data_IF_248172443121
#
_entry.id   IF_248172443121
#
_cell.length_a   1.000
_cell.length_b   1.000
_cell.length_c   1.000
_cell.angle_alpha   90.00
_cell.angle_beta   90.00
_cell.angle_gamma   90.00
#
_symmetry.space_group_name_H-M   'P 1'
#
loop_
_entity.id
_entity.type
_entity.pdbx_description
1 polymer ?
#
# COMPACT_ATOMS: atom_id res chain seq x y z
N UNK A 1 2.61 12.61 42.80
CA UNK A 1 3.18 11.22 42.88
C UNK A 1 2.27 10.65 41.77
N UNK A 2 0.99 10.52 41.65
CA UNK A 2 -0.03 10.00 41.18
C UNK A 2 0.35 9.75 39.48
N UNK A 3 0.61 11.32 38.78
CA UNK A 3 1.48 10.96 37.57
C UNK A 3 2.47 10.16 37.04
N UNK A 4 3.37 10.25 37.94
CA UNK A 4 4.65 9.24 38.08
C UNK A 4 4.32 8.11 37.91
N UNK A 5 3.64 7.06 38.88
CA UNK A 5 3.26 6.13 38.36
C UNK A 5 2.39 5.38 37.55
N UNK A 6 1.46 6.38 36.55
CA UNK A 6 1.25 6.29 35.15
C UNK A 6 2.36 6.07 34.24
N UNK A 7 2.68 6.83 34.23
CA UNK A 7 3.77 7.30 33.35
C UNK A 7 5.04 5.64 33.45
N UNK A 8 5.45 5.40 34.45
CA UNK A 8 5.88 3.70 34.49
C UNK A 8 5.09 2.37 34.62
N UNK A 9 4.28 2.68 34.33
CA UNK A 9 2.70 1.59 33.70
C UNK A 9 2.49 1.40 32.66
N UNK A 10 3.23 2.67 31.82
CA UNK A 10 3.12 2.85 30.39
C UNK A 10 4.28 2.75 30.04
N UNK A 11 5.34 2.93 30.41
CA UNK A 11 7.03 2.44 30.07
C UNK A 11 6.98 1.29 30.19
N UNK A 12 6.55 0.11 31.28
CA UNK A 12 6.07 -1.32 31.49
C UNK A 12 5.78 -1.80 30.19
N UNK A 13 4.51 -1.55 30.09
CA UNK A 13 3.48 -1.81 28.78
C UNK A 13 4.17 -1.73 27.86
N UNK A 14 4.68 -0.77 27.39
CA UNK A 14 5.47 -0.79 26.28
C UNK A 14 6.68 -1.24 26.06
N UNK A 15 7.41 -1.48 27.06
CA UNK A 15 8.66 -2.37 27.60
C UNK A 15 8.42 -3.83 27.32
N UNK A 16 7.05 -3.95 28.23
CA UNK A 16 7.03 -5.75 27.86
C UNK A 16 6.73 -6.10 26.46
N UNK A 17 5.76 -5.37 25.79
CA UNK A 17 5.85 -5.09 23.96
C UNK A 17 6.81 -5.26 23.50
N UNK A 18 7.69 -4.28 23.62
CA UNK A 18 9.01 -4.47 23.11
C UNK A 18 9.97 -5.63 23.40
N UNK A 19 9.80 -6.44 24.84
CA UNK A 19 10.83 -7.20 25.04
C UNK A 19 9.37 -8.81 24.11
N UNK A 20 8.28 -8.51 24.23
CA UNK A 20 7.60 -9.21 23.57
C UNK A 20 7.75 -9.62 22.34
N UNK A 21 7.90 -7.77 21.18
CA UNK A 21 8.49 -8.12 19.82
C UNK A 21 9.81 -8.62 19.68
N UNK A 22 10.96 -8.08 20.68
CA UNK A 22 12.29 -9.09 21.09
C UNK A 22 12.48 -10.51 20.83
N UNK A 23 11.63 -11.43 21.35
CA UNK A 23 10.89 -13.01 21.47
C UNK A 23 10.53 -13.03 20.79
N UNK A 24 9.54 -12.37 19.69
CA UNK A 24 8.83 -12.73 18.63
C UNK A 24 10.03 -13.00 17.83
N UNK A 25 10.66 -11.73 17.66
CA UNK A 25 12.14 -11.39 16.60
C UNK A 25 12.95 -12.80 17.06
N UNK A 26 13.44 -13.28 18.14
CA UNK A 26 13.97 -14.41 18.38
C UNK A 26 13.75 -15.83 17.54
N UNK A 27 11.96 -16.04 17.79
CA UNK A 27 11.30 -16.77 17.43
C UNK A 27 11.60 -16.70 15.32
N UNK A 28 11.01 -15.49 15.01
CA UNK A 28 10.88 -15.18 13.67
C UNK A 28 12.68 -15.74 13.24
N UNK A 29 13.93 -15.10 13.67
CA UNK A 29 15.04 -15.41 13.56
C UNK A 29 15.27 -17.25 12.71
N UNK A 30 14.43 -18.16 13.05
CA UNK A 30 14.71 -19.26 12.60
C UNK A 30 13.17 -19.57 11.37
N UNK A 31 12.47 -18.72 11.46
CA UNK A 31 11.65 -18.33 10.40
C UNK A 31 12.39 -17.38 8.67
N UNK A 32 13.02 -16.62 9.47
CA UNK A 32 13.81 -15.55 8.53
C UNK A 32 14.96 -16.16 7.64
N UNK A 33 15.44 -17.71 7.62
CA UNK A 33 15.98 -18.57 6.92
C UNK A 33 15.47 -18.94 5.78
N UNK A 34 14.20 -19.71 5.97
CA UNK A 34 12.56 -19.53 4.68
C UNK A 34 12.33 -18.79 4.16
N UNK A 35 11.98 -17.20 5.11
CA UNK A 35 11.51 -16.36 4.17
C UNK A 35 12.51 -15.42 3.60
N UNK A 36 13.69 -15.39 4.22
CA UNK A 36 15.29 -14.63 3.17
C UNK A 36 15.57 -15.64 2.02
N UNK A 37 15.21 -16.70 2.48
CA UNK A 37 15.44 -17.40 1.14
C UNK A 37 14.39 -17.87 -0.08
N UNK A 38 12.90 -17.31 0.39
CA UNK A 38 11.82 -16.97 -0.37
C UNK A 38 11.83 -15.86 -1.25
N UNK A 39 12.43 -14.44 0.08
CA UNK A 39 12.63 -13.17 -0.97
C UNK A 39 13.54 -13.42 -1.86
N UNK A 40 14.80 -14.01 -1.47
CA UNK A 40 15.78 -13.91 -2.09
C UNK A 40 15.27 -14.68 -3.80
N UNK A 41 15.03 -15.78 -3.41
CA UNK A 41 14.13 -16.59 -4.98
C UNK A 41 13.15 -15.49 -4.97
N UNK A 42 11.91 -14.48 -4.76
CA UNK A 42 11.53 -13.56 -5.47
C UNK A 42 12.06 -12.40 -5.92
N UNK A 43 13.79 -12.22 -5.04
CA UNK A 43 14.00 -10.89 -5.97
C UNK A 43 15.35 -11.61 -6.91
N UNK A 44 15.64 -12.85 -7.01
CA UNK A 44 16.76 -13.22 -7.77
C UNK A 44 15.35 -13.60 -8.89
N UNK A 45 14.57 -14.12 -9.30
CA UNK A 45 13.82 -14.05 -10.28
C UNK A 45 12.43 -13.31 -10.85
N UNK A 46 12.89 -11.80 -10.34
CA UNK A 46 12.28 -10.97 -10.58
C UNK A 46 13.55 -9.98 -11.46
N UNK A 47 14.82 -10.01 -11.48
CA UNK A 47 15.70 -9.77 -11.82
C UNK A 47 15.56 -9.78 -13.62
N UNK A 48 15.01 -10.38 -13.92
CA UNK A 48 14.71 -10.50 -15.12
C UNK A 48 13.42 -10.36 -15.85
N UNK A 49 12.66 -10.12 -14.60
CA UNK A 49 11.27 -9.29 -15.48
C UNK A 49 10.80 -8.04 -14.29
N UNK A 50 11.37 -7.20 -13.75
CA UNK A 50 11.93 -6.10 -13.82
C UNK A 50 12.15 -5.58 -14.79
N UNK A 51 12.11 -4.45 -15.55
CA UNK A 51 12.43 -3.31 -16.97
C UNK A 51 13.81 -3.52 -15.81
N UNK A 52 14.99 -3.91 -16.71
CA UNK A 52 16.43 -4.00 -16.37
C UNK A 52 16.85 -2.57 -15.46
N UNK A 53 17.81 -2.81 -14.71
CA UNK A 53 18.43 -1.90 -13.99
C UNK A 53 19.54 -1.23 -15.62
N UNK A 54 18.72 -1.28 -16.79
CA UNK A 54 18.52 -0.30 -17.87
C UNK A 54 18.90 1.11 -16.95
N UNK A 55 19.74 1.62 -16.85
CA UNK A 55 19.49 3.27 -16.07
C UNK A 55 18.20 3.67 -15.90
N UNK A 56 17.76 3.69 -14.54
CA UNK A 56 16.94 3.91 -14.32
C UNK A 56 16.82 5.51 -14.54
N UNK A 57 15.78 6.19 -16.06
CA UNK A 57 15.94 7.42 -16.17
C UNK A 57 15.51 8.07 -14.71
N UNK A 58 17.01 8.42 -13.87
CA UNK A 58 16.69 8.85 -12.57
C UNK A 58 15.06 9.36 -12.97
N UNK A 59 14.21 9.01 -12.57
CA UNK A 59 13.09 9.18 -12.29
C UNK A 59 12.79 10.84 -11.06
N UNK A 60 12.26 11.74 -11.66
CA UNK A 60 12.88 13.00 -11.15
C UNK A 60 11.34 12.57 -9.92
N UNK A 61 10.23 11.92 -10.13
CA UNK A 61 9.67 11.16 -8.82
C UNK A 61 10.33 10.60 -7.75
N UNK A 62 10.27 11.36 -6.57
CA UNK A 62 10.48 11.03 -5.41
C UNK A 62 9.17 9.27 -4.82
N UNK A 63 10.23 8.86 -4.02
CA UNK A 63 9.84 7.44 -4.27
C UNK A 63 8.06 7.44 -3.32
N UNK A 64 7.44 6.57 -3.07
CA UNK A 64 6.22 6.28 -2.46
C UNK A 64 6.95 5.86 -1.19
N UNK A 65 6.32 6.66 -0.01
CA UNK A 65 6.38 5.92 1.63
C UNK A 65 4.86 5.08 1.75
N UNK A 66 5.46 3.97 2.07
CA UNK A 66 4.38 2.34 2.92
C UNK A 66 4.83 2.62 4.24
N UNK A 67 3.49 2.30 5.13
CA UNK A 67 3.70 2.56 6.25
C UNK A 67 2.46 1.69 6.89
N UNK A 68 3.37 0.77 7.71
CA UNK A 68 1.85 -0.05 8.62
C UNK A 68 1.44 0.42 9.65
N UNK A 69 0.45 0.82 9.97
CA UNK A 69 -0.27 1.61 11.33
C UNK A 69 -0.96 0.27 11.91
N UNK A 70 -1.19 -0.68 11.10
CA UNK A 70 -2.75 -1.91 12.24
C UNK A 70 -1.77 -1.76 13.33
N UNK A 71 -2.60 -2.16 14.45
CA UNK A 71 -2.81 -2.58 15.68
C UNK A 71 -2.62 -4.48 15.86
N UNK A 72 -3.40 -4.91 14.81
CA UNK A 72 -3.33 -6.37 15.15
C UNK A 72 -3.20 -7.45 14.02
N UNK A 73 -3.30 -6.79 13.08
CA UNK A 73 -3.76 -7.44 11.58
C UNK A 73 -1.95 -7.70 11.07
N UNK A 74 -1.21 -9.10 11.12
CA UNK A 74 0.44 -8.64 10.68
C UNK A 74 0.22 -8.85 9.09
N UNK A 75 0.50 -7.93 8.25
CA UNK A 75 0.26 -8.02 6.45
C UNK A 75 1.99 -8.06 6.41
N UNK A 76 1.82 -9.05 5.55
CA UNK A 76 3.61 -9.12 4.82
C UNK A 76 3.70 -7.37 3.85
N UNK A 77 3.69 -6.12 4.19
CA UNK A 77 4.66 -5.15 3.81
C UNK A 77 5.24 -5.47 2.52
N UNK A 78 6.14 -6.32 2.67
CA UNK A 78 6.92 -6.57 1.31
C UNK A 78 6.55 -7.14 -0.01
N UNK A 79 5.32 -7.89 -0.04
CA UNK A 79 4.26 -8.25 -0.99
C UNK A 79 4.14 -6.70 -1.47
N UNK A 80 3.19 -6.21 -0.79
CA UNK A 80 2.37 -5.00 -0.77
C UNK A 80 3.53 -3.90 -2.03
N UNK A 81 4.82 -3.82 -1.07
CA UNK A 81 5.48 -3.54 -1.79
C UNK A 81 6.24 -3.82 -2.57
N UNK A 82 6.60 -4.89 -3.00
CA UNK A 82 6.68 -5.27 -4.48
C UNK A 82 5.30 -5.04 -5.40
N UNK A 83 4.16 -5.21 -5.17
CA UNK A 83 3.30 -5.45 -5.53
C UNK A 83 3.10 -3.85 -6.53
N UNK A 84 2.91 -2.66 -5.48
CA UNK A 84 3.09 -1.07 -5.73
C UNK A 84 4.10 -1.06 -6.96
N UNK A 85 5.37 -1.45 -7.01
CA UNK A 85 6.30 -1.33 -7.39
C UNK A 85 6.21 -1.93 -9.18
N UNK A 86 5.64 -2.92 -8.79
CA UNK A 86 5.31 -3.54 -10.16
C UNK A 86 4.33 -3.14 -10.73
N UNK A 87 3.65 -2.75 -10.13
CA UNK A 87 2.24 -1.94 -10.66
C UNK A 87 2.17 -0.57 -11.62
N UNK A 88 2.55 -0.41 -10.62
CA UNK A 88 2.94 1.86 -10.66
C UNK A 88 4.40 1.92 -11.48
N UNK A 89 5.38 0.99 -11.81
CA UNK A 89 6.76 1.01 -11.77
C UNK A 89 7.59 1.80 -11.01
N UNK A 90 6.56 2.76 -10.25
CA UNK A 90 7.60 3.77 -8.62
C UNK A 90 8.50 3.29 -7.56
N UNK A 91 9.45 3.42 -7.72
CA UNK A 91 10.06 3.31 -6.30
C UNK A 91 9.47 3.37 -4.72
N UNK A 92 9.38 2.12 -4.33
CA UNK A 92 8.60 2.60 -2.79
C UNK A 92 9.38 2.08 -1.68
N UNK A 93 9.49 2.62 -0.81
CA UNK A 93 10.14 2.74 0.42
C UNK A 93 8.92 2.17 1.40
N UNK A 94 9.34 1.24 2.35
CA UNK A 94 8.61 1.24 3.65
C UNK A 94 9.31 1.97 4.85
N UNK A 95 8.62 2.77 5.37
CA UNK A 95 9.05 3.69 6.09
C UNK A 95 9.04 2.71 7.63
N UNK A 96 9.88 4.18 8.55
CA UNK A 96 10.37 3.26 9.79
C UNK A 96 10.02 4.29 10.53
N UNK A 97 8.78 4.70 10.70
CA UNK A 97 8.10 6.11 11.40
C UNK A 97 7.78 5.35 12.66
N UNK A 98 8.37 6.20 13.89
CA UNK A 98 8.12 5.52 15.20
C UNK A 98 6.65 5.85 15.93
N UNK A 99 5.82 5.10 14.91
CA UNK A 99 4.10 5.85 15.38
C UNK A 99 3.79 4.75 16.17
N UNK A 100 2.76 4.70 16.84
CA UNK A 100 1.69 3.59 17.31
C UNK A 100 0.46 4.01 17.68
N UNK A 101 -0.51 3.14 16.41
CA UNK A 101 -2.02 3.69 17.08
C UNK A 101 -1.99 2.56 18.67
N UNK A 102 -3.14 3.04 19.06
CA UNK A 102 -3.34 2.36 20.74
C UNK A 102 -4.67 2.99 20.62
N UNK A 103 -5.75 2.28 21.30
CA UNK A 103 -6.96 2.35 22.03
C UNK A 103 -7.01 2.47 23.68
N UNK A 104 -7.51 3.40 24.33
CA UNK A 104 -7.54 3.87 25.40
C UNK A 104 -8.45 4.83 26.07
N UNK A 105 -9.32 3.84 27.15
CA UNK A 105 -10.46 4.74 27.70
C UNK A 105 -11.20 4.71 26.99
N UNK A 106 -11.64 4.31 25.74
CA UNK A 106 -12.89 4.22 25.04
C UNK A 106 -12.61 5.37 23.58
N UNK A 107 -11.15 5.03 23.60
CA UNK A 107 -10.73 6.74 22.73
C UNK A 107 -9.79 5.73 21.69
N UNK A 108 -9.35 6.23 20.07
CA UNK A 108 -8.12 5.88 19.59
C UNK A 108 -6.80 7.03 19.55
N UNK A 109 -6.34 7.03 19.50
CA UNK A 109 -4.97 7.71 19.45
C UNK A 109 -3.30 7.12 18.52
N UNK A 110 -3.27 8.34 18.26
CA UNK A 110 -2.11 7.70 17.33
C UNK A 110 -0.30 8.54 18.70
N UNK A 111 0.35 7.40 18.97
CA UNK A 111 1.66 8.31 19.71
C UNK A 111 3.00 8.13 18.50
N UNK A 112 3.33 9.69 18.95
CA UNK A 112 4.24 9.59 17.98
C UNK A 112 5.89 9.77 19.02
N UNK A 113 6.45 8.78 18.88
CA UNK A 113 7.60 8.57 19.89
C UNK A 113 8.98 9.19 19.59
N UNK A 114 8.75 9.66 18.66
CA UNK A 114 9.95 11.05 17.94
C UNK A 114 9.93 11.79 18.57
N UNK A 115 8.42 12.37 18.57
CA UNK A 115 8.25 13.93 19.38
C UNK A 115 7.56 13.73 20.93
N UNK A 116 7.33 12.84 21.34
CA UNK A 116 6.64 12.58 22.28
C UNK A 116 4.87 13.09 22.19
N UNK A 117 4.47 12.82 21.44
CA UNK A 117 3.47 13.31 21.17
C UNK A 117 1.99 12.28 20.89
N UNK A 118 0.93 12.65 21.55
CA UNK A 118 -0.26 12.02 21.21
C UNK A 118 -0.68 13.09 20.09
N UNK A 119 -1.76 12.05 19.24
CA UNK A 119 -3.22 12.78 18.83
C UNK A 119 -4.11 11.87 18.82
N UNK A 120 -5.15 12.57 19.64
CA UNK A 120 -6.40 12.06 19.75
C UNK A 120 -6.92 11.86 18.43
N UNK A 121 -7.59 10.74 18.02
CA UNK A 121 -8.31 10.37 16.98
C UNK A 121 -9.75 11.05 16.85
N UNK A 122 -10.61 11.26 15.77
CA UNK A 122 -12.09 11.58 15.98
C UNK A 122 -12.76 10.38 15.40
N UNK A 123 -13.80 9.83 15.71
CA UNK A 123 -14.71 8.75 15.53
C UNK A 123 -15.94 8.58 15.64
N UNK A 124 -16.78 8.31 15.20
CA UNK A 124 -18.14 8.15 15.29
C UNK A 124 -18.93 7.19 16.56
N UNK A 125 -19.96 7.51 16.43
CA UNK A 125 -20.71 6.75 17.71
C UNK A 125 -21.09 5.04 17.59
N UNK A 126 -20.18 5.04 16.42
CA UNK A 126 -19.68 3.09 16.25
C UNK A 126 -18.67 2.56 16.72
N UNK A 127 -17.36 3.94 16.86
CA UNK A 127 -15.90 3.35 17.05
C UNK A 127 -15.53 3.47 16.27
N UNK A 128 -15.71 3.82 15.06
CA UNK A 128 -15.43 3.84 13.87
C UNK A 128 -14.36 4.99 13.52
N UNK A 129 -13.14 4.92 12.87
CA UNK A 129 -12.45 6.13 13.27
C UNK A 129 -12.19 7.07 11.89
N UNK A 130 -12.37 8.45 12.07
CA UNK A 130 -13.02 9.40 10.94
C UNK A 130 -11.35 9.75 10.36
N UNK A 131 -10.62 9.12 9.32
CA UNK A 131 -10.17 9.03 8.43
C UNK A 131 -8.92 10.28 8.29
N UNK A 132 -9.79 11.44 8.26
CA UNK A 132 -8.98 12.75 8.48
C UNK A 132 -8.23 13.19 9.47
N UNK A 133 -8.81 12.26 10.36
CA UNK A 133 -7.68 12.56 12.26
C UNK A 133 -6.88 11.95 11.95
N UNK A 134 -6.58 10.54 10.81
CA UNK A 134 -4.95 9.97 10.27
C UNK A 134 -4.54 10.66 9.42
N UNK A 135 -4.93 11.79 8.88
CA UNK A 135 -5.06 12.33 7.22
C UNK A 135 -3.57 13.30 8.10
N UNK A 136 -4.65 14.29 9.37
CA UNK A 136 -4.04 15.10 10.03
C UNK A 136 -2.57 14.71 10.67
N UNK A 137 -2.32 13.65 11.15
CA UNK A 137 -1.28 12.99 11.71
C UNK A 137 -0.21 12.93 10.62
N UNK A 138 -0.49 11.99 9.48
CA UNK A 138 0.35 11.31 8.47
C UNK A 138 0.80 12.50 7.19
N UNK A 139 0.29 13.49 7.16
CA UNK A 139 0.70 15.30 6.39
C UNK A 139 1.87 15.56 7.48
N UNK A 140 1.63 15.65 9.27
CA UNK A 140 2.95 16.11 9.56
C UNK A 140 4.01 15.15 9.90
N UNK A 141 3.48 14.01 9.78
CA UNK A 141 4.68 13.17 10.35
C UNK A 141 5.83 13.04 8.94
N UNK A 142 4.61 13.11 7.83
CA UNK A 142 5.29 12.57 6.11
C UNK A 142 6.90 13.13 5.80
N UNK A 143 8.03 12.37 5.74
CA UNK A 143 8.93 12.52 5.29
C UNK A 143 9.05 13.91 3.99
N UNK A 144 9.65 14.81 3.70
CA UNK A 144 9.68 15.41 2.82
C UNK A 144 10.33 14.94 1.51
N UNK A 145 11.20 14.07 1.44
CA UNK A 145 11.70 13.18 0.24
C UNK A 145 10.69 11.95 -0.70
N UNK A 146 9.35 12.35 0.32
CA UNK A 146 8.41 10.89 -0.04
C UNK A 146 7.17 11.53 -1.09
N UNK A 147 7.33 11.13 -2.51
CA UNK A 147 6.06 12.80 -2.85
C UNK A 147 4.79 11.87 -2.82
N UNK A 148 4.07 10.41 -2.38
CA UNK A 148 2.83 10.14 -1.98
C UNK A 148 3.25 9.16 -0.91
N UNK A 149 2.05 9.16 -0.17
CA UNK A 149 2.09 8.46 1.23
C UNK A 149 1.37 7.90 1.43
N UNK A 150 1.00 6.33 1.73
CA UNK A 150 0.30 5.11 1.88
C UNK A 150 0.46 4.72 3.35
N UNK A 151 -0.44 4.88 4.14
CA UNK A 151 -0.80 4.15 5.47
C UNK A 151 -1.58 2.96 5.32
N UNK A 152 -1.58 2.29 6.30
CA UNK A 152 -2.27 0.82 5.99
C UNK A 152 -3.17 0.84 7.74
N UNK A 153 -3.97 0.13 8.04
CA UNK A 153 -4.99 0.72 9.36
C UNK A 153 -5.50 -0.48 9.10
N UNK A 154 -5.66 -1.17 10.31
CA UNK A 154 -7.20 -2.75 10.46
C UNK A 154 -8.09 -2.25 10.95
N UNK A 155 -8.34 -0.92 11.55
CA UNK A 155 -9.53 -0.58 11.98
C UNK A 155 -10.16 -0.07 11.51
N UNK A 156 -11.87 -0.09 11.28
CA UNK A 156 -12.42 0.50 10.61
C UNK A 156 -12.54 2.01 10.14
N UNK A 157 -12.88 2.26 9.28
CA UNK A 157 -13.05 4.05 8.73
C UNK A 157 -13.81 4.37 7.93
N UNK A 158 -14.32 5.73 8.57
CA UNK A 158 -15.30 6.95 7.76
C UNK A 158 -15.02 7.98 7.01
N UNK A 159 -15.40 8.86 5.99
CA UNK A 159 -15.30 9.98 5.60
C UNK A 159 -16.27 10.56 6.32
N UNK A 160 -15.89 11.69 7.08
CA UNK A 160 -16.95 12.56 7.62
C UNK A 160 -18.01 13.26 6.60
N UNK A 161 -17.63 13.35 5.58
CA UNK A 161 -17.98 14.14 4.27
C UNK A 161 -19.27 12.94 3.45
N UNK A 162 -18.94 11.65 3.83
CA UNK A 162 -19.55 10.39 3.25
C UNK A 162 -19.77 9.91 4.40
N UNK A 163 -20.69 9.74 5.75
CA UNK A 163 -20.51 9.27 6.41
C UNK A 163 -21.54 7.82 6.59
N UNK A 164 -22.45 7.43 5.69
CA UNK A 164 -23.14 6.74 5.17
C UNK A 164 -22.08 5.13 3.92
N UNK A 165 -21.28 6.16 3.77
CA UNK A 165 -20.39 5.61 2.78
C UNK A 165 -19.70 4.63 3.93
N UNK A 166 -19.15 3.17 3.50
CA UNK A 166 -18.43 1.95 3.54
C UNK A 166 -17.22 1.99 2.77
N UNK A 167 -16.48 3.16 3.47
CA UNK A 167 -15.19 3.36 2.11
C UNK A 167 -13.96 2.07 3.08
N UNK A 168 -13.37 1.76 1.73
CA UNK A 168 -12.54 0.69 2.32
C UNK A 168 -10.78 1.22 2.22
N UNK A 169 -10.95 3.11 1.82
CA UNK A 169 -9.65 3.70 1.97
C UNK A 169 -10.11 5.11 1.18
N UNK A 170 -8.90 6.05 1.85
CA UNK A 170 -9.19 7.56 1.12
C UNK A 170 -8.20 8.00 0.65
N UNK A 171 -7.79 9.00 -0.27
CA UNK A 171 -7.08 9.65 -0.31
C UNK A 171 -7.29 10.90 -0.01
N UNK A 172 -6.23 11.47 -0.11
CA UNK A 172 -6.32 13.16 0.29
C UNK A 172 -5.27 14.12 -0.80
N UNK A 173 -6.02 15.56 -1.16
CA UNK A 173 -4.79 16.08 -1.79
C UNK A 173 -3.84 16.79 -1.42
N UNK A 174 -3.38 15.99 -0.39
CA UNK A 174 -1.97 16.32 0.31
C UNK A 174 -1.12 14.87 -0.09
N UNK A 175 -1.77 14.00 -0.93
CA UNK A 175 -0.98 12.98 -1.19
C UNK A 175 -0.13 12.24 -0.26
N UNK A 176 -1.53 11.77 0.73
CA UNK A 176 -1.74 11.33 1.51
C UNK A 176 -2.59 9.89 1.12
N UNK A 177 -2.65 8.93 1.50
CA UNK A 177 -3.69 7.83 1.55
C UNK A 177 -3.82 7.10 2.89
N UNK A 178 -4.97 6.35 3.36
CA UNK A 178 -5.19 5.76 4.24
C UNK A 178 -5.89 4.47 3.99
N UNK A 179 -5.74 3.32 3.83
CA UNK A 179 -5.98 1.67 3.29
C UNK A 179 -6.27 1.16 4.52
N UNK A 180 -7.52 0.56 4.50
CA UNK A 180 -7.80 -0.27 5.49
C UNK A 180 -8.06 -1.53 5.00
N UNK A 181 -7.56 -2.75 6.17
CA UNK A 181 -7.30 -3.93 6.02
C UNK A 181 -8.06 -4.79 5.58
N UNK A 182 -8.34 -4.93 4.65
CA UNK A 182 -9.93 -5.94 3.89
C UNK A 182 -9.58 -7.75 4.21
N UNK A 183 -10.28 -8.42 4.19
CA UNK A 183 -10.34 -9.58 4.08
C UNK A 183 -10.00 -9.85 2.59
N UNK A 184 -11.13 -9.61 2.07
CA UNK A 184 -10.58 -10.18 0.55
C UNK A 184 -9.46 -9.49 -0.17
N UNK A 185 -8.10 -10.64 -0.33
CA UNK A 185 -7.12 -9.84 -0.70
C UNK A 185 -6.96 -8.88 -2.15
N UNK A 186 -7.85 -9.13 -2.85
CA UNK A 186 -7.82 -8.78 -4.37
C UNK A 186 -8.33 -7.50 -4.03
N UNK A 187 -9.58 -7.24 -3.34
CA UNK A 187 -9.73 -6.10 -2.86
C UNK A 187 -9.12 -4.90 -1.95
N UNK A 188 -8.69 -5.52 -1.41
CA UNK A 188 -7.17 -5.08 -0.35
C UNK A 188 -5.98 -4.51 -1.43
N UNK A 189 -5.64 -5.33 -2.30
CA UNK A 189 -4.45 -4.22 -3.12
C UNK A 189 -4.89 -4.02 -4.43
N UNK A 190 -6.18 -4.04 -5.05
CA UNK A 190 -6.89 -2.75 -5.39
C UNK A 190 -7.07 -1.59 -4.67
N UNK A 191 -7.49 -1.69 -3.86
CA UNK A 191 -7.50 -0.41 -2.96
C UNK A 191 -6.21 0.40 -2.66
N UNK A 192 -5.30 -0.14 -2.40
CA UNK A 192 -4.34 0.39 -2.42
C UNK A 192 -3.26 1.37 -3.48
N UNK A 193 -3.76 0.26 -4.46
CA UNK A 193 -3.44 1.22 -5.76
C UNK A 193 -4.28 1.92 -6.08
N UNK A 194 -5.11 1.54 -6.38
CA UNK A 194 -6.87 3.06 -6.43
C UNK A 194 -6.12 4.34 -5.68
N UNK A 195 -6.32 4.15 -4.33
CA UNK A 195 -5.75 5.44 -3.32
C UNK A 195 -4.63 6.14 -3.65
N UNK A 196 -3.39 4.94 -3.82
CA UNK A 196 -2.31 5.61 -4.01
C UNK A 196 -2.28 6.43 -5.92
N UNK A 197 -2.82 5.91 -6.73
CA UNK A 197 -3.51 6.76 -8.17
C UNK A 197 -4.01 7.88 -7.98
N UNK A 198 -4.99 8.14 -6.95
CA UNK A 198 -5.79 9.61 -6.68
C UNK A 198 -4.12 10.28 -5.76
N UNK A 199 -3.80 9.69 -5.40
CA UNK A 199 -2.49 11.02 -4.77
C UNK A 199 -1.88 11.47 -6.14
N UNK A 200 -1.48 10.30 -7.17
CA UNK A 200 -0.97 10.86 -8.39
C UNK A 200 -1.82 11.49 -9.05
N UNK A 201 -2.92 11.83 -8.61
CA UNK A 201 -3.70 12.93 -9.68
C UNK A 201 -4.50 12.29 -10.39
N UNK A 202 -5.16 10.96 -10.34
CA UNK A 202 -5.60 10.32 -10.73
C UNK A 202 -7.27 10.66 -10.58
N UNK A 203 -8.25 10.66 -11.50
CA UNK A 203 -9.82 10.72 -11.12
C UNK A 203 -10.39 9.81 -10.99
N UNK A 204 -11.39 9.25 -10.87
CA UNK A 204 -12.32 8.09 -10.72
C UNK A 204 -12.41 7.98 -12.64
N UNK A 205 -12.53 7.30 -12.99
CA UNK A 205 -13.57 6.71 -14.70
C UNK A 205 -15.00 6.20 -14.50
N UNK A 206 -15.02 6.34 -15.52
CA UNK A 206 -16.77 6.00 -15.74
C UNK A 206 -16.78 4.47 -16.15
N UNK A 207 -15.55 4.11 -16.48
CA UNK A 207 -15.54 2.71 -17.55
C UNK A 207 -15.28 1.63 -16.10
N UNK A 208 -16.39 0.63 -16.05
CA UNK A 208 -16.49 -0.05 -14.83
C UNK A 208 -15.10 -1.20 -15.08
N UNK A 209 -14.35 -1.56 -15.97
CA UNK A 209 -13.55 -2.35 -16.04
C UNK A 209 -12.25 -1.53 -15.98
N UNK A 210 -12.52 -0.15 -15.20
CA UNK A 210 -11.10 0.43 -15.01
C UNK A 210 -11.00 0.38 -13.31
N UNK A 211 -9.97 -0.04 -12.42
CA UNK A 211 -9.69 -0.37 -11.53
C UNK A 211 -10.00 1.09 -11.05
N UNK A 212 -10.05 2.17 -11.54
CA UNK A 212 -9.94 3.85 -11.18
C UNK A 212 -11.41 4.15 -11.13
N UNK A 213 -12.13 3.23 -11.68
CA UNK A 213 -13.86 2.84 -11.13
C UNK A 213 -14.28 3.43 -9.83
N UNK A 214 -15.29 4.83 -9.80
CA UNK A 214 -15.38 4.57 -8.29
C UNK A 214 -16.37 3.62 -7.03
N UNK A 215 -16.52 2.75 -7.56
CA UNK A 215 -16.99 1.80 -6.53
C UNK A 215 -15.80 -0.03 -6.63
N UNK A 216 -16.05 -0.64 -5.98
CA UNK A 216 -15.42 -1.54 -6.24
C UNK A 216 -14.87 -2.13 -7.47
N UNK A 217 -13.79 -2.31 -8.11
CA UNK A 217 -13.59 -2.80 -9.52
C UNK A 217 -13.68 -4.31 -8.79
N UNK A 218 -14.30 -4.95 -10.13
CA UNK A 218 -13.87 -6.53 -10.13
C UNK A 218 -12.31 -6.83 -11.17
N UNK A 219 -11.46 -5.43 -11.66
CA UNK A 219 -10.96 -5.48 -12.19
C UNK A 219 -9.43 -4.68 -11.42
N UNK A 220 -8.68 -5.39 -11.47
CA UNK A 220 -6.99 -4.83 -11.05
C UNK A 220 -6.36 -4.05 -12.40
N UNK A 221 -7.15 -3.88 -13.60
CA UNK A 221 -6.58 -3.18 -14.76
C UNK A 221 -7.13 -1.64 -15.01
N UNK A 222 -6.05 -0.74 -15.65
CA UNK A 222 -6.62 0.38 -15.82
C UNK A 222 -7.06 0.19 -17.35
N UNK A 223 -8.09 1.27 -17.52
CA UNK A 223 -8.02 1.20 -19.07
C UNK A 223 -7.40 1.94 -19.58
N UNK A 224 -7.27 2.07 -21.27
CA UNK A 224 -6.38 2.64 -21.80
C UNK A 224 -5.55 3.92 -21.88
N UNK A 225 -6.69 4.76 -21.60
CA UNK A 225 -6.45 6.34 -20.79
C UNK A 225 -5.85 6.34 -19.64
N UNK A 226 -6.05 5.84 -18.84
CA UNK A 226 -5.51 5.82 -17.23
C UNK A 226 -3.98 4.74 -17.92
N UNK A 227 -4.04 3.65 -18.08
CA UNK A 227 -2.61 3.39 -18.48
C UNK A 227 -1.56 4.03 -19.45
N UNK A 228 -2.33 4.72 -20.34
CA UNK A 228 -1.24 6.34 -20.75
C UNK A 228 -0.92 7.33 -20.44
N UNK A 229 -1.64 7.51 -19.52
CA UNK A 229 -1.26 8.55 -18.28
C UNK A 229 -0.27 7.90 -17.08
N UNK A 230 -0.50 6.86 -17.51
CA UNK A 230 0.79 6.31 -16.03
C UNK A 230 2.08 5.88 -16.72
N UNK A 231 1.97 5.54 -18.42
CA UNK A 231 3.09 5.67 -18.99
C UNK A 231 3.87 7.15 -19.58
N UNK A 232 2.82 7.70 -19.23
CA UNK A 232 3.50 9.20 -19.44
C UNK A 232 4.04 10.03 -18.39
N UNK A 233 4.10 9.27 -17.17
CA UNK A 233 4.93 9.71 -15.66
C UNK A 233 6.00 8.47 -16.10
N UNK A 234 6.46 7.77 -16.70
CA UNK A 234 7.40 6.18 -16.52
C UNK A 234 6.91 6.00 -17.34
N UNK A 235 8.22 5.71 -18.55
CA UNK A 235 8.34 4.71 -19.48
C UNK A 235 8.01 3.33 -18.87
N UNK A 236 6.48 2.91 -19.38
CA UNK A 236 6.02 1.45 -18.97
C UNK A 236 5.76 0.37 -20.45
N UNK A 237 6.79 -0.78 -20.41
CA UNK A 237 6.35 -1.42 -21.45
C UNK A 237 5.54 -2.43 -21.35
N UNK A 238 4.32 -1.75 -22.13
CA UNK A 238 2.67 -2.93 -21.40
C UNK A 238 3.09 -4.21 -21.49
N UNK A 239 3.57 -4.88 -22.60
CA UNK A 239 4.17 -6.03 -22.23
C UNK A 239 5.29 -7.05 -21.18
N UNK A 240 5.97 -6.14 -20.67
CA UNK A 240 6.36 -6.55 -19.51
C UNK A 240 5.63 -5.91 -18.63
N UNK A 241 5.35 -5.19 -18.44
CA UNK A 241 4.15 -4.82 -17.13
C UNK A 241 3.06 -6.31 -16.88
N UNK A 242 2.42 -6.22 -18.14
CA UNK A 242 1.35 -7.53 -17.44
C UNK A 242 2.35 -8.74 -17.67
N UNK A 243 3.37 -8.80 -17.79
CA UNK A 243 3.61 -10.15 -17.35
C UNK A 243 4.59 -10.07 -16.03
N UNK A 244 5.12 -9.14 -15.94
CA UNK A 244 5.20 -8.42 -14.45
C UNK A 244 4.19 -8.77 -13.53
N UNK A 245 2.97 -8.39 -13.78
CA UNK A 245 1.80 -8.11 -12.78
C UNK A 245 1.47 -9.75 -12.82
N UNK A 246 1.27 -10.12 -14.11
CA UNK A 246 0.89 -12.22 -14.41
C UNK A 246 2.13 -13.07 -12.89
N UNK A 247 3.30 -12.41 -13.08
CA UNK A 247 3.65 -13.24 -12.26
C UNK A 247 3.82 -12.96 -10.56
N UNK A 248 3.37 -11.57 -10.44
CA UNK A 248 3.12 -11.39 -8.83
C UNK A 248 1.61 -11.54 -8.39
N UNK A 249 0.68 -11.62 -9.42
CA UNK A 249 -0.63 -12.02 -9.23
C UNK A 249 -0.95 -13.49 -9.07
N UNK A 250 0.08 -14.43 -9.86
CA UNK A 250 0.24 -15.94 -9.42
C UNK A 250 0.82 -16.45 -7.99
N UNK A 251 1.59 -14.88 -7.33
CA UNK A 251 2.70 -15.30 -6.13
C UNK A 251 1.37 -15.23 -4.93
N UNK A 252 0.39 -14.41 -5.10
CA UNK A 252 -0.74 -13.62 -4.17
C UNK A 252 -1.60 -14.65 -4.41
N UNK A 253 -2.38 -15.13 -5.50
CA UNK A 253 -3.14 -16.44 -5.76
C UNK A 253 -4.20 -15.66 -6.04
N UNK A 254 -3.81 -14.87 -6.84
CA UNK A 254 -5.07 -13.53 -7.56
C UNK A 254 -5.36 -14.70 -9.45
N UNK A 255 -6.16 -15.50 -8.82
CA UNK A 255 -7.16 -16.38 -9.86
C UNK A 255 -7.57 -15.71 -11.12
N UNK A 256 -8.30 -15.02 -11.11
CA UNK A 256 -9.53 -14.36 -12.11
C UNK A 256 -8.09 -13.05 -12.45
N UNK A 257 -7.84 -12.82 -12.19
CA UNK A 257 -6.60 -11.28 -12.85
C UNK A 257 -5.64 -12.34 -13.33
N UNK A 258 -5.39 -13.73 -12.77
CA UNK A 258 -3.94 -14.07 -14.03
C UNK A 258 -4.68 -14.36 -14.98
N UNK A 259 -5.92 -15.09 -15.32
CA UNK A 259 -6.61 -15.57 -16.48
C UNK A 259 -6.76 -14.01 -17.31
N UNK A 260 -7.43 -12.76 -16.70
CA UNK A 260 -7.64 -11.15 -17.65
C UNK A 260 -6.13 -11.43 -18.10
N UNK A 261 -4.79 -11.12 -16.97
CA UNK A 261 -3.94 -10.72 -17.73
C UNK A 261 -2.83 -11.71 -18.77
N UNK A 262 -2.97 -12.96 -18.49
CA UNK A 262 -2.62 -14.13 -19.76
C UNK A 262 -3.51 -13.89 -21.18
N UNK A 263 -5.11 -12.83 -21.02
CA UNK A 263 -5.44 -13.18 -22.28
C UNK A 263 -4.99 -11.82 -22.82
N UNK A 264 -4.89 -10.44 -21.94
CA UNK A 264 -4.13 -9.66 -22.59
C UNK A 264 -2.98 -9.32 -23.01
N UNK A 265 -1.95 -10.11 -21.93
CA UNK A 265 -0.90 -10.65 -22.98
C UNK A 265 -0.62 -10.89 -24.52
N UNK A 266 -1.52 -12.53 -24.54
CA UNK A 266 -1.98 -12.61 -25.98
C UNK A 266 -2.05 -11.64 -26.77
N UNK A 267 -2.91 -10.71 -26.38
CA UNK A 267 -3.63 -9.99 -27.85
C UNK A 267 -2.78 -8.90 -27.76
N UNK A 268 -1.65 -8.65 -26.55
CA UNK A 268 -0.69 -7.41 -27.32
C UNK A 268 0.86 -8.24 -28.32
N UNK A 269 0.60 -9.28 -27.92
CA UNK A 269 2.09 -10.56 -28.87
C UNK A 269 1.44 -10.42 -30.16
N UNK A 270 -0.26 -11.20 -30.28
CA UNK A 270 -0.81 -11.06 -31.54
C UNK A 270 -0.48 -9.54 -32.33
N UNK A 271 -0.20 -8.31 -31.80
CA UNK A 271 -0.66 -6.91 -31.74
C UNK A 271 1.24 -6.76 -32.48
N UNK A 272 1.56 -7.12 -32.01
CA UNK A 272 3.22 -6.50 -32.60
C UNK A 272 3.09 -7.72 -33.75
N UNK A 273 3.26 -8.79 -33.90
CA UNK A 273 3.18 -9.78 -35.34
C UNK A 273 2.73 -9.28 -36.13
N UNK A 274 1.67 -8.57 -35.90
CA UNK A 274 0.76 -8.12 -37.39
C UNK A 274 1.54 -6.58 -37.69
N UNK A 275 1.85 -5.99 -36.50
CA UNK A 275 2.35 -4.97 -37.11
C UNK A 275 4.00 -4.96 -38.15
N UNK A 276 4.55 -5.89 -37.26
CA UNK A 276 5.92 -6.69 -38.23
C UNK A 276 5.50 -6.91 -39.37
N UNK A 277 4.97 -7.61 -39.69
CA UNK A 277 4.56 -8.20 -40.98
C UNK A 277 3.85 -7.15 -41.81
N UNK A 278 3.53 -5.53 -41.31
CA UNK A 278 3.04 -4.75 -42.52
C UNK A 278 4.26 -3.66 -42.77
N UNK A 279 5.67 -3.90 -42.05
CA UNK A 279 6.89 -3.10 -42.28
C UNK A 279 7.61 -4.34 -43.25
#
# INVERSE_FOLDING_TARGET
>A
MKNKQKLIKFEQKIYSKSLKIEIDNQIENSMKEEQLQTLKIISQNNEGLMPQKNKLIKSELEPIGLYNLSLEKSINIQTIKSWIEIYLGLEVKILNLQLALYYEKNDFYIYDIDHNQTYKLEKDDKDIINVLSIFKVMIRVKPKNIQSFIVIVDQDIYDPYQPEANILGRAGNQKVCVVQVQTELNDFYSTIVHELLHTLGFGHCKDQDCLMYANISTSMQLCQKHLQKLSSKKEVEELKRYKALLHISKQIGFHNECQKLEKLIKKVETQKDTLLQII
#
